data_IF_944509827835
#
_entry.id   IF_944509827835
#
_cell.length_a   1.000
_cell.length_b   1.000
_cell.length_c   1.000
_cell.angle_alpha   90.00
_cell.angle_beta   90.00
_cell.angle_gamma   90.00
#
_symmetry.space_group_name_H-M   'P 1'
#
loop_
_entity.id
_entity.type
_entity.pdbx_description
1 polymer ?
#
# COMPACT_ATOMS: atom_id res chain seq x y z
N UNK A 1 -0.59 6.77 -4.64
CA UNK A 1 -2.06 7.88 -4.13
C UNK A 1 -1.87 8.49 -2.87
N UNK A 2 -2.03 9.13 -2.36
CA UNK A 2 -1.91 9.71 -1.17
C UNK A 2 -2.78 10.95 -1.18
N UNK A 3 -3.09 11.14 0.28
CA UNK A 3 -3.96 12.66 0.51
C UNK A 3 -3.77 13.96 0.24
N UNK A 4 -4.09 14.60 0.61
CA UNK A 4 -3.65 16.09 0.36
C UNK A 4 -2.82 16.96 1.63
N UNK A 5 -1.84 16.07 2.25
CA UNK A 5 -1.31 16.44 3.44
C UNK A 5 -0.27 16.91 2.89
N UNK A 6 0.13 18.09 3.77
CA UNK A 6 1.82 18.66 3.26
C UNK A 6 2.74 17.97 3.49
N UNK A 7 3.05 16.51 3.90
CA UNK A 7 3.70 15.87 4.06
C UNK A 7 4.24 15.26 2.49
N UNK A 8 2.95 14.86 1.17
CA UNK A 8 2.86 14.32 0.59
C UNK A 8 2.62 15.32 -0.79
N UNK A 9 2.26 17.02 -0.07
CA UNK A 9 2.10 17.95 -1.39
C UNK A 9 3.24 19.08 -0.84
N UNK A 10 3.70 19.88 -1.63
CA UNK A 10 4.70 20.82 -1.86
C UNK A 10 4.90 21.33 -3.24
N UNK A 11 6.14 22.49 -2.44
CA UNK A 11 6.53 22.63 -4.03
C UNK A 11 7.40 22.01 -4.58
N UNK A 12 7.13 21.64 -6.00
CA UNK A 12 7.45 20.27 -6.50
C UNK A 12 9.24 20.53 -6.54
N UNK A 13 9.61 21.35 -6.94
CA UNK A 13 11.28 21.77 -6.83
C UNK A 13 12.09 21.87 -5.18
N UNK A 14 11.14 21.87 -4.11
CA UNK A 14 11.84 21.42 -3.08
C UNK A 14 11.08 20.88 -1.93
N UNK A 15 10.22 19.95 -2.55
CA UNK A 15 9.79 19.06 -1.76
C UNK A 15 10.31 17.67 -1.95
N UNK A 16 11.20 17.32 -0.74
CA UNK A 16 11.91 15.83 -1.00
C UNK A 16 10.78 15.01 -1.48
N UNK A 17 9.56 14.44 -0.81
CA UNK A 17 8.29 13.67 -1.25
C UNK A 17 8.60 13.51 -2.85
N UNK A 18 8.16 14.86 -3.63
CA UNK A 18 8.06 15.07 -4.64
C UNK A 18 9.15 14.72 -5.77
N UNK A 19 10.20 14.97 -5.30
CA UNK A 19 11.29 15.27 -6.25
C UNK A 19 11.87 13.66 -5.93
N UNK A 20 11.53 12.61 -5.12
CA UNK A 20 11.75 11.33 -5.03
C UNK A 20 10.75 10.79 -5.82
N UNK A 21 9.70 10.72 -5.82
CA UNK A 21 8.35 10.36 -7.11
C UNK A 21 9.50 10.42 -8.30
N UNK A 22 9.63 11.32 -8.45
CA UNK A 22 10.12 11.73 -10.14
C UNK A 22 10.84 11.56 -10.44
N UNK A 23 12.76 11.11 -9.56
CA UNK A 23 13.60 10.53 -9.10
C UNK A 23 13.12 8.87 -9.87
N UNK A 24 12.06 8.26 -9.05
CA UNK A 24 11.90 7.09 -9.32
C UNK A 24 10.47 6.80 -9.93
N UNK A 25 10.20 7.49 -11.35
CA UNK A 25 9.24 7.78 -12.18
C UNK A 25 8.17 7.25 -11.95
N UNK A 26 7.41 7.44 -10.64
CA UNK A 26 6.43 7.51 -9.65
C UNK A 26 5.36 8.28 -10.04
N UNK A 27 4.46 8.19 -10.62
CA UNK A 27 3.37 9.41 -10.96
C UNK A 27 2.63 9.30 -9.63
N UNK A 28 2.35 10.43 -9.44
CA UNK A 28 1.60 10.88 -7.96
C UNK A 28 0.25 11.23 -8.08
N UNK A 29 -0.38 10.55 -7.67
CA UNK A 29 -1.99 10.70 -8.15
C UNK A 29 -2.49 11.19 -6.85
N UNK A 30 -3.32 11.87 -6.18
CA UNK A 30 -3.89 12.55 -5.09
C UNK A 30 -5.17 12.52 -4.68
N UNK A 31 -5.85 12.32 -3.56
CA UNK A 31 -7.29 11.50 -3.11
C UNK A 31 -8.26 12.89 -3.95
N UNK A 32 -9.12 12.69 -4.56
CA UNK A 32 -10.15 13.92 -4.92
C UNK A 32 -10.37 15.00 -3.36
N UNK A 33 -10.83 15.91 -3.69
CA UNK A 33 -11.49 16.45 -2.67
C UNK A 33 -12.68 16.01 -2.21
N UNK A 34 -13.56 15.47 -1.16
CA UNK A 34 -14.58 14.88 -0.18
C UNK A 34 -14.72 13.73 -0.90
N UNK A 35 -13.70 12.79 -0.90
CA UNK A 35 -13.41 11.21 -1.26
C UNK A 35 -13.27 10.35 -0.69
N UNK A 36 -13.78 10.18 0.72
CA UNK A 36 -13.31 8.93 1.68
C UNK A 36 -13.23 7.64 1.51
N UNK A 37 -14.05 7.22 0.67
CA UNK A 37 -13.97 5.78 0.11
C UNK A 37 -12.52 5.45 -0.42
N UNK A 38 -11.42 6.51 -1.13
CA UNK A 38 -10.14 5.58 -1.49
C UNK A 38 -9.33 5.81 -0.33
N UNK A 39 -9.21 6.57 0.88
CA UNK A 39 -8.40 6.32 1.97
C UNK A 39 -8.75 5.31 2.82
N UNK A 40 -9.92 4.51 3.11
CA UNK A 40 -11.04 4.41 3.66
C UNK A 40 -10.37 2.89 4.51
N UNK A 41 -9.41 2.38 3.67
CA UNK A 41 -8.91 1.05 3.55
C UNK A 41 -7.88 1.26 4.40
N UNK A 42 -6.80 2.17 3.91
CA UNK A 42 -5.31 2.25 4.97
C UNK A 42 -6.10 2.84 6.00
N UNK A 43 -6.76 3.74 6.31
CA UNK A 43 -7.63 4.58 7.85
C UNK A 43 -8.09 3.30 8.52
N UNK A 44 -8.71 2.06 8.24
CA UNK A 44 -8.72 0.87 8.66
C UNK A 44 -8.12 -0.01 9.24
N UNK A 45 -7.11 0.28 8.46
CA UNK A 45 -5.54 -0.45 8.79
C UNK A 45 -4.72 0.26 9.57
N UNK A 46 -4.60 1.45 9.66
CA UNK A 46 -4.22 2.49 10.65
C UNK A 46 -4.28 1.82 12.10
N UNK A 47 -5.73 1.58 12.05
CA UNK A 47 -6.49 1.78 13.54
C UNK A 47 -6.19 0.67 13.98
N UNK A 48 -6.65 -0.68 12.90
CA UNK A 48 -6.08 -2.21 13.38
C UNK A 48 -4.47 -1.86 14.08
N UNK A 49 -3.74 -1.77 13.29
CA UNK A 49 -2.25 -1.70 13.65
C UNK A 49 -2.46 -0.73 15.01
N UNK A 50 -2.73 0.28 15.13
CA UNK A 50 -2.70 0.99 16.37
C UNK A 50 -3.45 0.07 17.77
N UNK A 51 -4.47 -0.45 17.51
CA UNK A 51 -5.03 -1.28 18.65
C UNK A 51 -5.24 -2.40 18.95
N UNK A 52 -4.71 -2.97 17.89
CA UNK A 52 -3.89 -4.83 17.85
C UNK A 52 -2.03 -4.84 18.46
N UNK A 53 -1.92 -3.97 17.69
CA UNK A 53 -0.17 -3.71 18.22
C UNK A 53 0.46 -2.99 18.91
N UNK A 54 0.15 -1.95 18.61
CA UNK A 54 1.64 -0.93 19.20
C UNK A 54 0.43 -0.72 20.93
N UNK A 55 -0.98 -0.37 20.91
CA UNK A 55 -1.66 -0.70 22.25
C UNK A 55 -0.76 -1.61 23.03
N UNK A 56 -0.84 -2.39 22.45
CA UNK A 56 -0.44 -4.00 23.05
C UNK A 56 1.00 -4.19 23.48
N UNK A 57 1.80 -4.17 22.58
CA UNK A 57 3.03 -3.90 22.64
C UNK A 57 3.53 -3.29 23.54
N UNK A 58 3.10 -1.37 23.78
CA UNK A 58 3.77 -0.97 24.76
C UNK A 58 3.66 -1.14 25.25
N UNK A 59 2.20 -1.64 26.17
CA UNK A 59 1.72 -2.31 27.72
C UNK A 59 2.27 -3.65 28.03
N UNK A 60 3.01 -4.28 27.34
CA UNK A 60 3.24 -5.95 27.54
C UNK A 60 4.98 -5.48 27.91
N UNK A 61 5.78 -5.02 26.65
CA UNK A 61 7.16 -5.16 26.76
C UNK A 61 7.58 -3.61 26.40
N UNK A 62 8.75 -3.15 27.61
CA UNK A 62 9.26 -2.39 27.51
C UNK A 62 10.35 -2.12 26.39
N UNK A 63 10.20 -1.62 25.15
CA UNK A 63 11.36 -1.51 24.43
C UNK A 63 12.74 -0.04 24.06
N UNK A 64 13.87 -0.81 24.32
CA UNK A 64 14.70 -0.26 24.39
C UNK A 64 15.59 0.44 23.19
N UNK A 65 15.05 -0.17 22.07
CA UNK A 65 15.72 0.52 20.90
C UNK A 65 14.28 0.26 19.55
N UNK A 66 14.77 1.06 18.30
CA UNK A 66 13.78 0.82 17.51
C UNK A 66 13.38 -0.36 16.75
N UNK A 67 14.92 -1.13 16.82
CA UNK A 67 15.17 -2.18 16.06
C UNK A 67 14.45 -3.41 16.71
N UNK A 68 14.59 -3.41 18.09
CA UNK A 68 13.81 -4.36 19.02
C UNK A 68 12.21 -3.93 18.23
N UNK A 69 11.51 -3.01 18.76
CA UNK A 69 10.11 -2.85 18.11
C UNK A 69 9.25 -2.98 16.54
N UNK A 70 10.91 -3.07 16.13
CA UNK A 70 10.54 -3.29 14.32
C UNK A 70 10.29 -5.08 13.94
N UNK A 71 11.55 -5.52 15.03
CA UNK A 71 11.26 -7.41 14.90
C UNK A 71 9.84 -7.38 15.36
N UNK A 72 9.27 -7.07 16.28
CA UNK A 72 7.83 -7.64 17.06
C UNK A 72 6.59 -7.41 15.84
N UNK A 73 6.78 -5.58 15.56
CA UNK A 73 6.42 -5.32 14.26
C UNK A 73 6.34 -6.17 13.00
N UNK A 74 6.86 -6.85 12.51
CA UNK A 74 7.60 -7.14 11.29
C UNK A 74 6.98 -8.92 11.01
N UNK A 75 6.97 -9.67 12.69
CA UNK A 75 6.29 -10.69 12.83
C UNK A 75 4.52 -10.43 12.92
N UNK A 76 4.35 -9.33 13.24
CA UNK A 76 2.65 -9.14 13.87
C UNK A 76 2.23 -8.54 11.80
N UNK A 77 2.73 -7.86 11.49
CA UNK A 77 2.75 -8.09 10.03
C UNK A 77 2.43 -9.15 8.96
N UNK A 78 3.45 -10.12 9.29
CA UNK A 78 3.71 -11.65 8.28
C UNK A 78 2.40 -12.38 8.98
N UNK A 79 2.27 -12.12 10.04
CA UNK A 79 0.58 -12.90 10.22
C UNK A 79 -0.55 -11.92 9.92
N UNK A 80 -0.69 -10.76 9.61
CA UNK A 80 -1.67 -9.79 9.11
C UNK A 80 -1.46 -10.33 7.81
N UNK A 81 -0.47 -10.28 7.05
CA UNK A 81 -0.62 -10.35 5.89
C UNK A 81 -0.79 -11.95 5.14
N UNK A 82 -0.29 -12.88 6.10
CA UNK A 82 -0.65 -14.04 5.36
C UNK A 82 -1.09 -14.76 6.07
N UNK A 83 -1.75 -14.61 7.40
CA UNK A 83 -2.68 -15.48 8.00
C UNK A 83 -3.75 -15.15 8.76
N UNK A 84 -3.72 -14.23 8.80
CA UNK A 84 -5.26 -13.27 9.07
C UNK A 84 -6.14 -13.56 7.98
N UNK A 85 -7.16 -14.17 7.86
CA UNK A 85 -8.39 -14.24 7.16
C UNK A 85 -9.18 -12.40 7.03
N UNK A 86 -9.70 -12.42 6.00
CA UNK A 86 -10.57 -10.92 6.00
C UNK A 86 -11.69 -10.59 5.77
N UNK A 87 -13.09 -10.94 5.77
CA UNK A 87 -14.07 -11.23 5.56
C UNK A 87 -14.84 -9.70 4.41
N UNK A 88 -13.97 -8.51 3.99
CA UNK A 88 -14.24 -7.15 4.22
C UNK A 88 -14.44 -7.76 2.52
N UNK A 89 -14.95 -6.73 1.89
CA UNK A 89 -15.72 -6.40 0.51
C UNK A 89 -14.81 -7.61 -0.45
N UNK A 90 -13.55 -6.95 -0.54
CA UNK A 90 -12.25 -7.34 -1.75
C UNK A 90 -11.45 -8.20 -1.49
N UNK A 91 -11.34 -8.81 -0.10
CA UNK A 91 -10.76 -9.97 0.48
C UNK A 91 -11.55 -11.37 0.85
N UNK A 92 -12.78 -11.17 0.71
CA UNK A 92 -14.06 -12.54 0.58
C UNK A 92 -13.18 -13.80 1.24
N UNK A 93 -12.83 -13.59 2.37
CA UNK A 93 -12.42 -14.47 3.27
C UNK A 93 -10.99 -14.97 2.96
N UNK A 94 -10.29 -14.65 2.04
CA UNK A 94 -8.99 -14.32 2.11
C UNK A 94 -8.38 -14.20 2.91
N UNK A 95 -6.70 -13.94 2.65
CA UNK A 95 -5.88 -13.14 3.60
C UNK A 95 -5.40 -11.45 2.83
N UNK A 96 -4.32 -10.73 3.20
CA UNK A 96 -4.65 -9.83 2.24
C UNK A 96 -3.43 -10.22 0.92
N UNK A 97 -2.43 -11.30 1.42
CA UNK A 97 -1.20 -11.56 0.59
C UNK A 97 -2.07 -12.04 -0.44
N UNK A 98 -3.43 -13.32 0.14
CA UNK A 98 -3.54 -13.53 -1.44
C UNK A 98 -4.43 -13.05 -2.49
N UNK A 99 -5.03 -11.58 -1.72
CA UNK A 99 -6.01 -10.97 -2.32
C UNK A 99 -5.26 -9.87 -2.98
N UNK A 100 -3.84 -10.09 -2.74
CA UNK A 100 -3.19 -8.88 -3.50
C UNK A 100 -2.40 -10.11 -4.37
N UNK A 101 -1.68 -11.49 -4.39
CA UNK A 101 -1.41 -12.17 -5.85
C UNK A 101 -2.72 -12.16 -6.54
N UNK A 102 -3.99 -12.63 -6.13
CA UNK A 102 -5.31 -13.11 -7.04
C UNK A 102 -5.14 -11.61 -7.69
N UNK A 103 -5.00 -10.44 -7.31
CA UNK A 103 -5.19 -8.84 -7.82
C UNK A 103 -4.42 -9.09 -8.87
N UNK A 104 -2.98 -9.49 -8.63
CA UNK A 104 -2.07 -9.15 -9.50
C UNK A 104 -2.11 -9.30 -11.13
N UNK A 105 -2.48 -9.97 -11.78
CA UNK A 105 -3.11 -10.26 -12.75
C UNK A 105 -3.47 -9.09 -13.61
N UNK A 106 -5.18 -9.02 -12.76
CA UNK A 106 -5.71 -7.96 -13.18
C UNK A 106 -5.16 -6.48 -13.33
N UNK A 107 -4.68 -6.21 -11.94
CA UNK A 107 -3.63 -4.81 -12.62
C UNK A 107 -2.69 -5.06 -13.39
N UNK A 108 -1.66 -5.98 -14.20
CA UNK A 108 -1.45 -6.17 -15.39
C UNK A 108 -2.01 -6.17 -16.96
N UNK A 109 -3.40 -6.76 -16.36
CA UNK A 109 -4.42 -6.11 -18.23
C UNK A 109 -4.61 -5.14 -17.91
N UNK A 110 -4.48 -4.48 -17.10
CA UNK A 110 -4.79 -2.89 -16.81
C UNK A 110 -3.94 -1.78 -17.38
N UNK A 111 -2.83 -2.93 -17.31
CA UNK A 111 -1.27 -1.63 -17.39
C UNK A 111 -1.48 -1.60 -19.03
N UNK A 112 -2.00 -0.45 -19.33
CA UNK A 112 -1.85 -0.25 -21.49
C UNK A 112 -0.49 -0.09 -22.08
N UNK A 113 0.52 0.28 -21.64
CA UNK A 113 1.87 0.28 -21.55
C UNK A 113 2.28 -1.38 -22.31
N UNK A 114 1.74 -2.07 -21.50
CA UNK A 114 2.01 -3.91 -21.74
C UNK A 114 1.54 -4.28 -22.88
N UNK A 115 0.25 -3.90 -22.53
CA UNK A 115 -0.83 -4.43 -23.57
C UNK A 115 -0.16 -3.82 -25.31
N UNK A 116 -0.17 -2.79 -25.01
CA UNK A 116 0.53 -2.02 -26.51
C UNK A 116 1.49 -2.68 -26.95
N UNK A 117 2.85 -2.94 -25.97
CA UNK A 117 3.77 -3.72 -26.47
C UNK A 117 3.30 -4.83 -27.02
N UNK A 118 2.35 -5.62 -25.89
CA UNK A 118 2.51 -7.23 -26.62
C UNK A 118 1.32 -7.04 -28.51
N UNK A 119 0.71 -6.04 -28.60
CA UNK A 119 0.05 -5.96 -29.54
C UNK A 119 0.94 -5.85 -30.60
N UNK A 120 2.21 -5.00 -30.20
CA UNK A 120 3.22 -4.15 -31.20
C UNK A 120 4.19 -5.27 -31.55
N UNK A 121 4.17 -6.48 -30.72
CA UNK A 121 5.46 -7.21 -30.82
C UNK A 121 4.09 -8.46 -31.85
N UNK A 122 3.19 -8.87 -31.69
CA UNK A 122 2.08 -10.02 -32.28
C UNK A 122 1.84 -9.30 -33.68
N UNK A 123 1.98 -7.83 -34.15
CA UNK A 123 1.61 -7.57 -35.15
C UNK A 123 2.59 -7.04 -36.26
N UNK A 124 3.84 -7.40 -35.34
CA UNK A 124 5.47 -7.49 -36.33
C UNK A 124 6.12 -8.60 -36.28
N UNK A 125 5.15 -9.77 -36.45
CA UNK A 125 5.28 -11.42 -36.54
C UNK A 125 4.79 -11.73 -37.57
N UNK A 126 3.52 -10.96 -37.56
CA UNK A 126 3.00 -11.50 -38.93
C UNK A 126 3.95 -10.68 -40.92
#
# INVERSE_FOLDING_TARGET
LTDRGTEYCGNREQHEYQLYLAIEDIDHTKTKAKSPQTNGICERFHRTIQDEFYAVAFRKKLYHSLSELQKDLDSWLNHYNTQRTHTGKYCYGKTPMQTFMDSLQLAKDKLLEEVFKINILEDNKK
#
